data_IF_731983337671
#
_entry.id   IF_731983337671
#
_cell.length_a   1.000
_cell.length_b   1.000
_cell.length_c   1.000
_cell.angle_alpha   90.00
_cell.angle_beta   90.00
_cell.angle_gamma   90.00
#
_symmetry.space_group_name_H-M   'P 1'
#
loop_
_entity.id
_entity.type
_entity.pdbx_description
1 polymer ?
#
# COMPACT_ATOMS: atom_id res chain seq x y z
N UNK A 1 8.81 -2.80 23.68
CA UNK A 1 9.41 -2.04 22.26
C UNK A 1 9.23 -0.28 22.13
N UNK A 2 7.73 -0.05 22.28
CA UNK A 2 7.03 1.27 23.26
C UNK A 2 7.34 2.18 23.64
N UNK A 3 8.11 2.03 24.96
CA UNK A 3 8.96 2.06 26.01
C UNK A 3 10.16 3.13 25.25
N UNK A 4 10.68 1.87 24.90
CA UNK A 4 12.65 2.36 24.40
C UNK A 4 11.72 3.20 23.20
N UNK A 5 11.32 3.31 22.00
CA UNK A 5 11.02 4.13 21.01
C UNK A 5 10.75 5.17 21.75
N UNK A 6 9.80 5.60 22.89
CA UNK A 6 9.50 6.43 23.61
C UNK A 6 10.77 7.59 24.17
N UNK A 7 11.56 7.02 24.80
CA UNK A 7 12.85 7.29 25.11
C UNK A 7 13.85 7.54 24.12
N UNK A 8 13.51 7.43 22.93
CA UNK A 8 14.97 7.04 22.47
C UNK A 8 14.15 8.52 21.34
N UNK A 9 12.88 9.00 21.27
CA UNK A 9 12.21 9.95 20.44
C UNK A 9 12.54 11.14 21.21
N UNK A 10 13.20 12.06 20.47
CA UNK A 10 13.33 13.26 20.65
C UNK A 10 12.05 14.22 21.28
N UNK A 11 12.31 15.52 21.58
CA UNK A 11 11.48 16.92 21.45
C UNK A 11 10.82 17.45 20.58
N UNK A 12 9.73 17.59 19.97
CA UNK A 12 9.24 18.41 18.74
C UNK A 12 7.59 17.94 18.97
N UNK A 13 7.14 18.73 18.21
CA UNK A 13 5.44 18.99 17.91
C UNK A 13 5.43 18.13 16.78
N UNK A 14 6.11 17.40 15.45
CA UNK A 14 5.96 16.33 15.22
C UNK A 14 6.99 15.29 14.77
N UNK A 15 6.39 14.17 15.19
CA UNK A 15 7.70 12.93 14.88
C UNK A 15 7.61 12.10 13.55
N UNK A 16 8.53 12.05 12.99
CA UNK A 16 8.81 11.26 11.47
C UNK A 16 9.64 10.34 11.85
N UNK A 17 8.88 9.61 11.25
CA UNK A 17 9.18 7.56 11.55
C UNK A 17 9.68 7.29 9.93
N UNK A 18 10.99 6.25 10.46
CA UNK A 18 11.31 5.83 9.30
C UNK A 18 12.37 4.53 9.56
N UNK A 19 12.20 3.54 8.80
CA UNK A 19 12.89 2.35 9.30
C UNK A 19 11.97 0.92 9.20
N UNK A 20 12.00 -0.08 9.01
CA UNK A 20 11.31 -1.14 8.94
C UNK A 20 10.70 -1.70 10.03
N UNK A 21 11.03 -1.35 11.38
CA UNK A 21 10.30 -1.00 12.56
C UNK A 21 8.70 -0.48 12.27
N UNK A 22 8.84 0.96 11.79
CA UNK A 22 7.59 1.45 11.84
C UNK A 22 6.98 0.74 10.94
N UNK A 23 6.67 -0.66 9.88
CA UNK A 23 6.21 -1.01 10.02
C UNK A 23 5.31 -1.58 10.21
N UNK A 24 5.23 -1.41 12.03
CA UNK A 24 4.33 -2.10 12.65
C UNK A 24 3.10 -1.01 12.94
N UNK A 25 2.07 -1.16 12.54
CA UNK A 25 1.37 -0.23 12.30
C UNK A 25 0.40 -0.25 14.26
N UNK A 26 0.38 -0.73 14.75
CA UNK A 26 0.32 -1.07 16.31
C UNK A 26 1.23 -0.05 16.95
N UNK A 27 2.46 -0.44 16.78
CA UNK A 27 3.53 0.75 17.53
C UNK A 27 3.04 2.09 17.03
N UNK A 28 3.37 2.45 15.51
CA UNK A 28 2.45 3.55 15.00
C UNK A 28 0.98 4.25 15.97
N UNK A 29 0.58 3.34 16.05
CA UNK A 29 -1.19 3.62 16.62
C UNK A 29 -0.54 4.12 18.33
N UNK A 30 0.08 3.13 18.63
CA UNK A 30 0.82 3.62 20.11
C UNK A 30 1.26 5.18 19.80
N UNK A 31 2.20 5.21 19.29
CA UNK A 31 2.76 6.92 19.10
C UNK A 31 1.96 7.88 19.17
N UNK A 32 0.58 7.72 17.96
CA UNK A 32 0.04 8.39 17.46
C UNK A 32 -1.09 9.32 18.78
N UNK A 33 -1.38 8.06 19.66
CA UNK A 33 -2.20 7.77 21.12
C UNK A 33 -1.62 8.06 21.82
N UNK A 34 -0.19 8.28 22.05
CA UNK A 34 0.98 8.42 23.65
C UNK A 34 0.35 10.55 23.71
N UNK A 35 -0.53 11.25 23.33
CA UNK A 35 -0.37 12.63 22.98
C UNK A 35 0.68 13.53 23.49
N UNK A 36 1.53 12.82 23.15
CA UNK A 36 3.26 13.60 23.03
C UNK A 36 3.72 14.38 21.56
N UNK A 37 2.98 13.78 20.42
CA UNK A 37 3.42 14.71 19.50
C UNK A 37 2.03 15.06 19.37
N UNK A 38 2.17 16.43 18.59
CA UNK A 38 0.42 16.96 17.53
C UNK A 38 0.20 16.05 16.03
N UNK A 39 1.70 15.76 15.27
CA UNK A 39 1.49 14.52 14.14
C UNK A 39 2.44 14.13 14.33
N UNK A 40 2.20 12.45 14.01
CA UNK A 40 2.66 11.42 13.55
C UNK A 40 3.16 11.27 11.96
N UNK A 41 4.12 11.12 11.39
CA UNK A 41 4.42 10.91 10.00
C UNK A 41 5.18 9.40 10.07
N UNK A 42 4.70 8.95 9.26
CA UNK A 42 5.26 7.58 8.36
C UNK A 42 5.53 7.30 6.96
N UNK A 43 7.00 7.37 6.65
CA UNK A 43 7.48 7.10 5.33
C UNK A 43 6.57 6.44 5.05
N UNK A 44 5.84 6.21 3.51
CA UNK A 44 5.12 5.05 3.25
C UNK A 44 5.80 3.43 2.89
N UNK A 45 7.35 3.76 2.12
CA UNK A 45 8.20 3.25 1.71
C UNK A 45 9.18 2.86 3.22
N UNK A 46 9.13 2.95 4.37
CA UNK A 46 9.65 3.14 5.66
C UNK A 46 10.84 2.08 6.10
N UNK A 47 11.51 0.64 5.03
CA UNK A 47 12.05 -0.19 5.14
C UNK A 47 13.35 0.81 4.19
N UNK A 48 14.01 -0.41 3.79
CA UNK A 48 15.36 -0.36 3.26
C UNK A 48 15.19 0.20 1.78
N UNK A 49 13.84 -0.16 1.02
CA UNK A 49 13.58 -0.13 -0.22
C UNK A 49 13.21 2.12 -0.48
N UNK A 50 12.81 2.52 1.06
CA UNK A 50 12.89 3.87 1.28
C UNK A 50 14.28 4.91 0.76
N UNK A 51 15.34 3.94 1.40
CA UNK A 51 16.42 5.03 1.60
C UNK A 51 16.76 5.01 0.33
N UNK A 52 16.35 4.63 -0.82
CA UNK A 52 16.70 5.72 -2.16
C UNK A 52 15.77 6.62 -2.48
N UNK A 53 14.50 7.06 -1.99
CA UNK A 53 13.86 8.38 -1.94
C UNK A 53 14.90 8.85 -0.81
N UNK A 54 14.92 8.92 0.33
CA UNK A 54 15.69 9.51 1.49
C UNK A 54 17.53 10.12 0.74
N UNK A 55 18.14 9.58 0.28
CA UNK A 55 18.99 9.83 -0.65
C UNK A 55 19.12 10.86 -1.66
N UNK A 56 18.03 10.64 -2.76
CA UNK A 56 17.07 11.86 -3.47
C UNK A 56 17.03 13.19 -2.86
N UNK A 57 16.09 13.38 -1.87
CA UNK A 57 15.75 13.78 -0.54
C UNK A 57 16.89 14.62 -0.32
N UNK A 58 18.02 13.92 0.12
CA UNK A 58 19.21 14.23 1.03
C UNK A 58 19.98 15.28 -0.25
N UNK A 59 20.43 14.45 -1.28
CA UNK A 59 20.70 15.68 -2.66
C UNK A 59 20.16 16.50 -2.80
N UNK A 60 18.95 16.94 -3.01
CA UNK A 60 18.04 17.49 -3.36
C UNK A 60 18.52 19.04 -2.31
N UNK A 61 18.00 18.96 -0.89
CA UNK A 61 17.99 19.84 -0.24
C UNK A 61 19.49 19.87 0.48
N UNK A 62 20.27 19.49 0.75
CA UNK A 62 21.67 19.00 1.42
C UNK A 62 22.28 19.83 -0.13
N UNK A 63 22.47 18.88 -0.72
CA UNK A 63 23.75 19.35 -1.73
C UNK A 63 23.60 20.18 -2.82
N UNK A 64 22.05 19.94 -3.46
CA UNK A 64 21.91 21.07 -4.71
C UNK A 64 21.04 22.60 -3.84
N UNK A 65 20.88 22.08 -2.77
CA UNK A 65 20.27 23.71 -1.83
C UNK A 65 18.78 24.17 -2.61
N UNK A 66 18.29 23.40 -3.04
CA UNK A 66 16.60 23.30 -3.02
C UNK A 66 15.55 23.56 -1.99
N UNK A 67 15.31 24.66 -1.81
CA UNK A 67 14.39 24.62 -0.64
C UNK A 67 12.85 24.43 -0.61
N UNK A 68 12.32 23.62 -1.99
CA UNK A 68 11.06 23.30 -2.42
C UNK A 68 10.86 21.86 -1.70
N UNK A 69 10.02 22.10 -1.21
CA UNK A 69 8.77 20.81 -0.34
C UNK A 69 8.09 19.99 -1.57
N UNK A 70 8.77 18.88 -2.14
CA UNK A 70 8.55 17.58 -2.80
C UNK A 70 7.09 17.14 -1.69
N UNK A 71 6.27 17.75 -2.58
CA UNK A 71 4.26 17.08 -1.73
C UNK A 71 4.86 15.56 -1.55
N UNK A 72 4.23 15.04 -0.39
CA UNK A 72 3.76 13.47 -0.31
C UNK A 72 3.49 12.92 -1.97
N UNK A 73 4.04 12.99 -2.84
CA UNK A 73 3.74 12.68 -3.98
C UNK A 73 2.99 11.08 -4.17
N UNK A 74 2.16 10.68 -4.77
CA UNK A 74 1.91 9.17 -5.22
C UNK A 74 3.27 7.97 -4.81
N UNK A 75 2.98 6.81 -4.00
CA UNK A 75 3.81 5.66 -4.05
C UNK A 75 3.52 4.61 -5.37
N UNK A 76 2.67 5.61 -6.07
CA UNK A 76 2.41 4.82 -7.29
C UNK A 76 3.53 5.12 -8.49
N UNK A 77 4.70 4.28 -8.16
CA UNK A 77 6.25 5.10 -8.73
C UNK A 77 6.77 3.76 -9.76
N UNK A 78 6.04 2.40 -9.30
CA UNK A 78 6.14 1.36 -10.31
C UNK A 78 5.60 1.26 -11.76
N UNK A 79 6.21 0.34 -12.74
CA UNK A 79 5.39 0.21 -13.88
C UNK A 79 3.59 0.50 -14.36
N UNK A 80 3.35 0.84 -15.36
CA UNK A 80 2.33 0.85 -15.24
C UNK A 80 2.13 -0.12 -16.72
N UNK A 81 1.22 -0.56 -17.30
CA UNK A 81 1.03 -1.56 -18.56
C UNK A 81 -0.04 -1.33 -19.38
N UNK A 82 -0.43 -0.78 -20.49
CA UNK A 82 -1.53 -0.53 -21.08
C UNK A 82 -2.32 -1.88 -21.48
N UNK A 83 -3.89 -1.27 -22.24
CA UNK A 83 -4.29 -2.50 -22.87
C UNK A 83 -3.77 -3.19 -24.02
N UNK A 84 -3.42 -3.18 -24.50
CA UNK A 84 -1.93 -3.66 -25.74
C UNK A 84 -1.57 -4.77 -25.26
N UNK A 85 -0.72 -4.44 -23.91
CA UNK A 85 0.39 -5.25 -23.38
C UNK A 85 -0.12 -5.96 -22.63
N UNK A 86 -1.59 -6.06 -21.99
CA UNK A 86 -1.96 -6.74 -21.19
C UNK A 86 -3.18 -7.82 -21.94
N UNK A 87 -3.57 -7.65 -23.11
CA UNK A 87 -4.50 -8.71 -23.99
C UNK A 87 -3.36 -8.99 -24.31
N UNK A 88 -2.33 -9.25 -24.77
CA UNK A 88 -1.00 -9.63 -25.27
C UNK A 88 -1.07 -10.93 -24.42
N UNK A 89 -0.60 -10.21 -23.39
CA UNK A 89 -0.35 -11.35 -21.91
C UNK A 89 -1.56 -12.83 -21.98
N UNK A 90 -2.81 -12.32 -22.02
CA UNK A 90 -3.92 -13.11 -21.31
C UNK A 90 -4.55 -14.11 -22.80
N UNK A 91 -3.87 -13.55 -24.23
CA UNK A 91 -4.58 -13.87 -25.14
C UNK A 91 -3.00 -15.09 -25.43
N UNK A 92 -1.91 -14.85 -25.17
CA UNK A 92 -0.73 -15.88 -25.01
C UNK A 92 -1.34 -17.21 -23.81
N UNK A 93 -1.78 -16.50 -22.93
CA UNK A 93 -2.34 -17.42 -22.08
C UNK A 93 -3.10 -18.61 -22.04
N UNK A 94 -4.32 -18.39 -23.57
CA UNK A 94 -5.23 -18.57 -23.81
C UNK A 94 -6.25 -18.19 -23.19
N UNK A 95 -6.43 -17.73 -21.91
CA UNK A 95 -7.45 -17.61 -21.35
C UNK A 95 -8.55 -16.51 -21.68
N UNK A 96 -9.65 -16.84 -20.93
CA UNK A 96 -11.17 -16.29 -21.28
C UNK A 96 -10.97 -15.66 -21.29
N UNK A 97 -11.61 -13.85 -21.35
CA UNK A 97 -11.63 -12.80 -21.16
C UNK A 97 -12.54 -12.14 -21.94
N UNK A 98 -13.35 -11.39 -20.85
CA UNK A 98 -14.45 -10.09 -21.67
C UNK A 98 -13.37 -8.30 -21.37
N UNK A 99 -13.59 -8.05 -22.30
CA UNK A 99 -13.06 -6.04 -22.65
C UNK A 99 -14.33 -5.28 -22.27
N UNK A 100 -13.88 -5.06 -21.03
CA UNK A 100 -15.09 -3.87 -20.60
C UNK A 100 -14.14 -2.59 -21.63
N UNK A 101 -15.30 -1.60 -21.55
CA UNK A 101 -15.03 -0.30 -22.59
C UNK A 101 -15.51 0.81 -21.88
N UNK A 102 -15.56 0.50 -20.82
CA UNK A 102 -15.58 2.11 -19.57
C UNK A 102 -14.86 1.61 -18.40
N UNK A 103 -13.96 3.02 -17.96
CA UNK A 103 -13.88 2.52 -16.30
C UNK A 103 -15.53 2.37 -15.19
N UNK A 104 -16.54 2.61 -15.68
CA UNK A 104 -18.02 2.87 -15.15
C UNK A 104 -18.30 0.92 -15.05
N UNK A 105 -18.02 0.56 -16.18
CA UNK A 105 -18.23 -0.88 -16.23
C UNK A 105 -17.32 -1.58 -15.36
N UNK A 106 -15.92 -1.48 -15.71
CA UNK A 106 -15.22 -2.14 -15.06
C UNK A 106 -15.36 -1.95 -13.06
N UNK A 107 -15.59 -0.77 -12.34
CA UNK A 107 -16.05 -0.58 -11.22
C UNK A 107 -17.22 -1.13 -11.13
N UNK A 108 -18.55 -0.93 -11.48
CA UNK A 108 -19.81 -2.02 -11.47
C UNK A 108 -19.76 -3.39 -11.30
N UNK A 109 -18.81 -4.01 -12.26
CA UNK A 109 -18.42 -5.45 -12.42
C UNK A 109 -18.07 -5.82 -11.09
N UNK A 110 -16.58 -5.22 -10.53
CA UNK A 110 -16.28 -5.44 -9.83
C UNK A 110 -16.70 -5.18 -8.44
N UNK A 111 -17.52 -4.25 -8.24
CA UNK A 111 -18.53 -4.09 -7.09
C UNK A 111 -19.54 -4.92 -6.74
N UNK A 112 -20.24 -5.12 -8.15
CA UNK A 112 -21.44 -6.32 -8.29
C UNK A 112 -20.50 -8.01 -7.61
N UNK A 113 -19.20 -7.68 -7.92
CA UNK A 113 -18.64 -9.34 -7.77
C UNK A 113 -18.35 -9.46 -6.33
N UNK A 114 -17.92 -8.60 -5.66
CA UNK A 114 -17.83 -8.04 -4.41
C UNK A 114 -18.81 -8.59 -3.69
N UNK A 115 -20.26 -7.44 -4.68
CA UNK A 115 -21.44 -7.78 -3.29
C UNK A 115 -21.81 -9.18 -3.47
N UNK A 116 -21.46 -10.19 -4.50
CA UNK A 116 -21.75 -11.64 -4.25
C UNK A 116 -20.54 -12.15 -3.63
N UNK A 117 -19.40 -11.84 -3.05
CA UNK A 117 -19.01 -12.36 -1.96
C UNK A 117 -17.65 -13.06 -2.89
N UNK A 118 -17.25 -12.60 -3.94
CA UNK A 118 -16.55 -13.08 -4.87
C UNK A 118 -14.81 -12.10 -4.55
N UNK A 119 -14.18 -12.83 -4.28
CA UNK A 119 -12.81 -12.54 -4.58
C UNK A 119 -12.55 -11.47 -5.83
N UNK A 120 -11.78 -10.48 -5.76
CA UNK A 120 -11.37 -9.76 -6.93
C UNK A 120 -9.84 -9.58 -6.71
N UNK A 121 -9.30 -9.81 -7.84
CA UNK A 121 -7.83 -9.75 -8.38
C UNK A 121 -7.86 -8.06 -9.01
N UNK A 122 -7.38 -7.69 -8.79
CA UNK A 122 -7.59 -6.19 -9.22
C UNK A 122 -6.09 -5.77 -9.54
N UNK A 123 -5.57 -5.27 -10.48
CA UNK A 123 -4.34 -4.67 -11.18
C UNK A 123 -5.16 -3.41 -12.14
N UNK A 124 -4.47 -2.29 -11.89
CA UNK A 124 -5.06 -0.97 -12.87
C UNK A 124 -3.89 -0.24 -12.28
N UNK A 125 -3.50 0.73 -13.73
CA UNK A 125 -2.45 1.73 -12.87
C UNK A 125 -0.93 1.42 -12.87
N UNK A 126 -0.06 2.48 -12.74
CA UNK A 126 1.45 2.32 -12.10
C UNK A 126 1.30 1.36 -10.79
N UNK A 127 2.32 0.46 -10.33
CA UNK A 127 2.07 -0.15 -9.35
C UNK A 127 3.07 0.32 -8.00
N UNK A 128 2.57 0.54 -6.76
CA UNK A 128 2.67 1.12 -5.52
C UNK A 128 4.12 0.34 -5.25
N UNK A 129 5.15 1.55 -4.49
CA UNK A 129 6.45 1.24 -3.78
C UNK A 129 6.01 1.23 -2.34
N UNK A 130 6.44 0.16 -2.37
CA UNK A 130 6.82 -0.33 -0.53
C UNK A 130 5.85 -1.58 -0.48
N UNK A 131 5.98 -2.22 0.66
CA UNK A 131 5.77 -3.64 0.88
C UNK A 131 3.92 -3.78 0.81
N UNK A 132 3.64 -2.33 1.13
CA UNK A 132 1.86 -2.83 1.02
C UNK A 132 1.01 -2.54 -0.36
N UNK A 133 -0.03 -3.10 -0.45
CA UNK A 133 -1.10 -2.50 -1.67
C UNK A 133 -1.57 -1.75 -1.16
N UNK A 134 -1.72 -0.58 -2.11
CA UNK A 134 -2.91 0.86 -1.99
C UNK A 134 -4.11 0.69 -3.61
N UNK A 135 -4.01 -0.50 -3.78
CA UNK A 135 -5.26 -0.11 -4.61
C UNK A 135 -4.99 -0.46 -6.05
N UNK A 136 -3.91 -0.66 -6.59
CA UNK A 136 -2.96 -0.79 -7.89
C UNK A 136 -2.59 -2.60 -8.23
N UNK A 137 -2.66 -2.85 -7.45
CA UNK A 137 -2.02 -4.33 -7.26
C UNK A 137 -2.58 -4.90 -6.01
N UNK A 138 -3.77 -5.20 -5.89
CA UNK A 138 -4.13 -5.84 -4.76
C UNK A 138 -5.40 -7.33 -4.75
N UNK A 139 -5.79 -7.68 -4.27
CA UNK A 139 -6.72 -8.87 -4.07
C UNK A 139 -7.66 -7.77 -2.70
N UNK A 140 -8.56 -7.91 -3.48
CA UNK A 140 -10.54 -7.10 -2.93
C UNK A 140 -10.86 -8.36 -2.67
N UNK A 141 -11.84 -8.19 -1.29
CA UNK A 141 -12.43 -8.90 -0.79
C UNK A 141 -14.07 -8.28 0.16
N UNK A 142 -15.14 -8.66 -0.06
CA UNK A 142 -16.08 -8.09 0.47
C UNK A 142 -15.69 -7.79 2.11
N UNK A 143 -16.00 -6.40 2.80
CA UNK A 143 -15.78 -6.72 4.23
C UNK A 143 -16.88 -7.20 5.11
N UNK A 144 -17.86 -6.91 4.06
CA UNK A 144 -19.34 -7.76 4.17
C UNK A 144 -19.24 -8.83 4.62
N UNK A 145 -18.53 -9.78 3.87
CA UNK A 145 -18.57 -11.14 4.26
C UNK A 145 -17.90 -11.63 5.41
N UNK A 146 -18.39 -12.43 6.08
CA UNK A 146 -17.79 -13.05 7.72
C UNK A 146 -17.05 -14.06 6.96
N UNK A 147 -17.36 -14.95 6.38
CA UNK A 147 -15.61 -15.80 5.96
C UNK A 147 -14.80 -15.18 4.90
N UNK A 148 -14.40 -13.91 4.26
CA UNK A 148 -13.38 -12.86 3.63
C UNK A 148 -12.29 -13.58 4.09
N UNK A 149 -12.07 -13.28 5.09
CA UNK A 149 -10.26 -13.43 6.05
C UNK A 149 -10.24 -14.68 6.22
N UNK A 150 -10.87 -15.66 6.21
CA UNK A 150 -10.70 -17.28 6.24
C UNK A 150 -10.61 -17.48 4.83
N UNK A 151 -11.35 -17.15 3.75
CA UNK A 151 -11.15 -17.50 2.96
C UNK A 151 -9.62 -16.97 1.69
N UNK A 152 -9.55 -15.70 2.25
CA UNK A 152 -8.07 -15.23 1.94
C UNK A 152 -7.00 -15.89 2.14
N UNK A 153 -7.53 -16.50 3.50
CA UNK A 153 -5.95 -17.20 4.39
C UNK A 153 -6.37 -18.10 4.18
N UNK A 154 -6.91 -19.02 3.88
CA UNK A 154 -6.88 -20.52 3.58
C UNK A 154 -6.73 -20.92 2.39
N UNK A 155 -7.58 -20.24 1.44
CA UNK A 155 -7.91 -20.88 -0.44
C UNK A 155 -7.11 -20.17 -0.97
N UNK A 156 -6.83 -18.63 -0.86
CA UNK A 156 -5.98 -17.87 -2.01
C UNK A 156 -4.16 -17.89 -1.54
N UNK A 157 -4.13 -17.29 -0.42
CA UNK A 157 -3.14 -17.33 -0.04
C UNK A 157 -2.25 -18.62 0.99
N UNK A 158 -3.02 -19.36 1.40
CA UNK A 158 -2.07 -20.58 2.21
C UNK A 158 -1.08 -20.57 3.16
N UNK A 159 -2.14 -18.98 4.06
CA UNK A 159 -1.22 -19.10 5.53
C UNK A 159 -1.99 -19.09 6.81
N UNK A 160 -1.46 -18.66 7.62
CA UNK A 160 -1.95 -18.94 8.75
C UNK A 160 -3.38 -18.20 8.71
N UNK A 161 -4.66 -18.36 9.47
CA UNK A 161 -6.07 -17.86 9.83
C UNK A 161 -5.81 -16.61 10.50
N UNK A 162 -5.00 -16.55 11.45
CA UNK A 162 -5.35 -15.51 12.69
C UNK A 162 -4.67 -14.35 11.54
N UNK A 163 -3.73 -14.04 10.21
CA UNK A 163 -3.33 -13.18 9.91
C UNK A 163 -4.20 -12.13 9.80
N UNK A 164 -4.37 -10.98 10.28
CA UNK A 164 -5.46 -9.84 9.91
C UNK A 164 -5.40 -9.51 8.49
N UNK A 165 -6.81 -9.09 7.60
CA UNK A 165 -6.13 -7.81 6.68
C UNK A 165 -6.72 -6.40 7.19
N UNK A 166 -6.77 -5.33 6.34
CA UNK A 166 -7.18 -4.13 6.49
C UNK A 166 -7.82 -3.69 5.15
#
# INVERSE_FOLDING_TARGET
>A
IEDTVLALAGEGENLCLAGGLFYNALLVEFLERSGRWKNVFVQGAAGNAGTALGAVFHVWHHVRRHTRRLGSGSLLLGPSYGPEEIKRVIENCKLRFQYLRSTEELLRTAVNRLGEHKIVAWMHGRMEFGPRALGNRSILASPLDPYSTENLNVFIKHREPFRKFA
#
